data_IF_939672447400
#
_entry.id   IF_939672447400
#
_cell.length_a   1.000
_cell.length_b   1.000
_cell.length_c   1.000
_cell.angle_alpha   90.00
_cell.angle_beta   90.00
_cell.angle_gamma   90.00
#
_symmetry.space_group_name_H-M   'P 1'
#
loop_
_entity.id
_entity.type
_entity.pdbx_description
1 polymer ?
#
# COMPACT_ATOMS: atom_id res chain seq x y z
N UNK A 1 12.55 8.41 -7.00
CA UNK A 1 12.19 7.90 -6.48
C UNK A 1 10.67 7.61 -7.01
N UNK A 2 10.25 6.37 -6.64
CA UNK A 2 8.52 5.94 -7.61
C UNK A 2 7.56 5.48 -6.22
N UNK A 3 6.68 6.05 -6.48
CA UNK A 3 5.41 5.09 -5.45
C UNK A 3 4.75 4.58 -6.39
N UNK A 4 3.97 3.31 -5.38
CA UNK A 4 3.25 2.81 -5.64
C UNK A 4 2.01 3.49 -4.68
N UNK A 5 0.37 3.93 -5.23
CA UNK A 5 -0.67 4.70 -4.82
C UNK A 5 -1.69 3.62 -5.03
N UNK A 6 -1.97 2.56 -3.56
CA UNK A 6 -3.47 2.37 -4.04
C UNK A 6 -4.32 2.49 -2.82
N UNK A 7 -5.49 2.51 -3.47
CA UNK A 7 -6.59 2.79 -3.03
C UNK A 7 -7.96 2.07 -2.49
N UNK A 8 -8.41 1.66 -1.37
CA UNK A 8 -9.51 0.95 -0.70
C UNK A 8 -10.10 1.43 0.11
N UNK A 9 -11.67 0.20 -0.23
CA UNK A 9 -12.67 0.83 -0.08
C UNK A 9 -12.53 -0.39 1.32
N UNK A 10 -13.20 -0.17 2.73
CA UNK A 10 -12.66 -0.48 3.68
C UNK A 10 -14.40 -0.86 4.21
N UNK A 11 -14.80 -2.14 4.54
CA UNK A 11 -16.08 -2.46 5.43
C UNK A 11 -16.05 -1.73 6.82
N UNK A 12 -17.38 -1.15 7.31
CA UNK A 12 -17.08 -0.21 8.41
C UNK A 12 -16.88 -1.35 9.55
N UNK A 13 -16.02 -0.87 10.84
CA UNK A 13 -15.36 -1.65 11.86
C UNK A 13 -14.57 -2.37 11.31
N UNK A 14 -13.80 -2.49 10.42
CA UNK A 14 -12.67 -3.29 10.10
C UNK A 14 -11.28 -2.15 9.74
N UNK A 15 -11.76 -1.04 10.16
CA UNK A 15 -9.81 0.17 9.78
C UNK A 15 -9.28 -0.24 11.05
N UNK A 16 -10.04 -0.51 12.06
CA UNK A 16 -8.64 -0.43 12.90
C UNK A 16 -7.88 -1.54 13.31
N UNK A 17 -8.38 -2.67 12.84
CA UNK A 17 -7.85 -3.93 13.01
C UNK A 17 -7.10 -4.12 11.18
N UNK A 18 -7.37 -3.54 10.34
CA UNK A 18 -6.69 -3.61 9.51
C UNK A 18 -5.42 -2.63 9.07
N UNK A 19 -5.25 -1.48 10.27
CA UNK A 19 -4.03 -0.52 10.66
C UNK A 19 -3.49 -1.43 11.65
N UNK A 20 -3.90 -1.80 12.53
CA UNK A 20 -2.89 -2.18 13.71
C UNK A 20 -2.59 -3.99 13.67
N UNK A 21 -2.69 -4.81 12.84
CA UNK A 21 -3.17 -6.14 12.39
C UNK A 21 -2.63 -6.31 11.43
N UNK A 22 -3.83 -6.48 10.02
CA UNK A 22 -3.17 -6.94 8.89
C UNK A 22 -2.38 -6.15 8.27
N UNK A 23 -2.11 -4.81 8.17
CA UNK A 23 -1.15 -4.22 6.97
C UNK A 23 0.12 -3.94 8.09
N UNK A 24 0.24 -4.26 9.28
CA UNK A 24 1.64 -4.63 10.02
C UNK A 24 2.05 -5.92 10.27
N UNK A 25 1.27 -6.29 10.45
CA UNK A 25 2.18 -8.37 10.58
C UNK A 25 2.11 -9.13 9.11
N UNK A 26 0.90 -8.39 8.01
CA UNK A 26 0.60 -9.87 6.95
C UNK A 26 1.37 -8.86 6.03
N UNK A 27 0.87 -7.60 5.54
CA UNK A 27 1.37 -6.68 4.42
C UNK A 27 2.93 -6.16 4.44
N UNK A 28 3.27 -5.24 5.48
CA UNK A 28 4.40 -4.61 5.64
C UNK A 28 5.54 -5.79 5.84
N UNK A 29 5.75 -6.80 6.41
CA UNK A 29 6.73 -7.47 6.35
C UNK A 29 7.08 -8.07 5.00
N UNK A 30 5.76 -8.19 3.85
CA UNK A 30 6.21 -8.73 2.46
C UNK A 30 6.73 -7.35 1.47
N UNK A 31 6.19 -6.55 1.63
CA UNK A 31 6.52 -5.03 1.16
C UNK A 31 7.87 -4.53 1.44
N UNK A 32 8.49 -4.75 3.22
CA UNK A 32 9.85 -4.41 3.45
C UNK A 32 11.13 -5.27 2.14
N UNK A 33 11.06 -6.73 2.41
CA UNK A 33 11.57 -7.26 1.56
C UNK A 33 11.70 -7.12 -0.05
N UNK A 34 10.38 -6.34 -0.39
CA UNK A 34 10.69 -5.98 -1.93
C UNK A 34 11.63 -5.03 -2.51
N UNK A 35 12.46 -5.93 -3.32
CA UNK A 35 13.68 -4.84 -3.70
C UNK A 35 13.41 -3.04 -4.12
N UNK A 36 14.15 -2.59 -3.70
CA UNK A 36 14.37 -1.08 -3.11
C UNK A 36 13.58 -0.50 -2.90
N UNK A 37 12.70 -1.48 -1.86
CA UNK A 37 11.95 -0.69 -0.83
C UNK A 37 12.57 0.51 0.46
N UNK A 38 11.73 1.49 0.32
CA UNK A 38 12.64 2.63 0.94
C UNK A 38 11.81 2.94 2.14
N UNK A 39 10.41 3.24 2.30
CA UNK A 39 9.13 3.44 2.79
C UNK A 39 7.94 3.27 2.30
N UNK A 40 6.31 3.00 3.66
CA UNK A 40 5.86 3.20 3.17
C UNK A 40 4.62 3.57 4.46
N UNK A 41 3.75 4.50 4.22
CA UNK A 41 2.62 4.55 4.66
C UNK A 41 1.26 4.29 4.69
N UNK A 42 0.56 4.06 5.55
CA UNK A 42 -1.14 3.72 5.20
C UNK A 42 -1.54 4.52 6.00
N UNK A 43 -3.21 4.98 5.54
CA UNK A 43 -3.64 5.93 6.21
C UNK A 43 -5.35 6.30 5.21
N UNK A 44 -6.33 6.65 6.16
CA UNK A 44 -7.24 6.81 6.19
C UNK A 44 -8.49 7.61 6.95
N UNK A 45 -9.68 7.48 6.67
CA UNK A 45 -10.61 7.66 7.48
C UNK A 45 -12.01 7.26 8.06
N UNK A 46 -11.55 5.65 8.17
CA UNK A 46 -12.70 4.42 8.96
C UNK A 46 -13.32 3.91 7.43
N UNK A 47 -13.65 4.67 6.34
CA UNK A 47 -14.46 3.25 5.06
C UNK A 47 -13.38 3.72 3.97
N UNK A 48 -12.62 4.71 4.08
CA UNK A 48 -11.57 4.34 2.68
C UNK A 48 -10.00 4.51 3.15
N UNK A 49 -9.54 3.74 2.33
CA UNK A 49 -8.13 3.72 2.89
C UNK A 49 -6.96 4.19 1.51
N UNK A 50 -5.53 4.30 1.77
CA UNK A 50 -4.49 4.59 1.12
C UNK A 50 -3.57 4.06 1.56
N UNK A 51 -2.58 3.52 0.83
CA UNK A 51 -1.15 2.95 0.97
C UNK A 51 -0.55 3.98 -0.16
N UNK A 52 0.61 4.53 0.66
CA UNK A 52 1.70 4.62 -0.60
C UNK A 52 3.55 3.96 -0.47
N UNK A 53 3.76 3.50 -1.08
CA UNK A 53 4.76 2.63 -1.05
C UNK A 53 5.50 3.26 -1.86
N UNK A 54 7.11 3.72 -1.49
CA UNK A 54 8.24 4.22 -2.10
C UNK A 54 9.35 2.78 -2.48
N UNK A 55 9.61 3.32 -3.59
CA UNK A 55 10.63 2.79 -3.74
C UNK A 55 12.04 3.25 -4.97
N UNK A 56 12.77 3.09 -5.03
CA UNK A 56 14.52 3.64 -5.55
C UNK A 56 14.06 3.69 -6.92
N UNK A 57 13.57 2.76 -7.56
CA UNK A 57 13.39 2.70 -9.48
C UNK A 57 12.03 2.49 -9.82
N UNK A 58 11.42 3.45 -11.16
CA UNK A 58 10.23 2.93 -11.34
C UNK A 58 10.15 1.61 -11.43
N UNK A 59 11.02 0.65 -11.95
CA UNK A 59 10.68 -0.65 -13.10
C UNK A 59 10.59 -1.89 -11.37
N UNK A 60 10.51 -1.16 -10.21
CA UNK A 60 10.68 -1.86 -8.85
C UNK A 60 9.20 -1.03 -8.49
N UNK A 61 8.61 -0.14 -8.34
CA UNK A 61 7.02 0.39 -8.09
C UNK A 61 6.39 -0.76 -9.21
N UNK A 62 6.76 -0.77 -10.19
CA UNK A 62 5.27 -1.53 -11.04
C UNK A 62 5.78 -2.72 -11.11
N UNK A 63 6.81 -3.25 -10.51
CA UNK A 63 6.87 -4.75 -9.97
C UNK A 63 6.08 -5.27 -9.12
N UNK A 64 6.04 -4.19 -8.03
CA UNK A 64 4.91 -3.96 -6.41
C UNK A 64 3.43 -3.73 -7.17
N UNK A 65 3.02 -3.03 -8.10
CA UNK A 65 1.96 -2.76 -8.39
C UNK A 65 1.15 -3.65 -9.04
N UNK A 66 1.94 -4.98 -9.26
CA UNK A 66 1.20 -6.05 -9.80
C UNK A 66 1.16 -6.93 -8.66
N UNK A 67 1.92 -7.02 -7.83
CA UNK A 67 1.61 -7.53 -6.55
C UNK A 67 1.07 -6.86 -5.61
N UNK A 68 1.00 -5.88 -4.76
CA UNK A 68 0.13 -5.27 -3.53
C UNK A 68 -1.35 -5.23 -3.72
N UNK A 69 -1.65 -5.42 -5.23
CA UNK A 69 -3.31 -5.31 -5.47
C UNK A 69 -3.43 -6.57 -5.39
N UNK A 70 -2.97 -7.70 -5.68
CA UNK A 70 -3.26 -8.73 -5.82
C UNK A 70 -3.10 -9.53 -4.04
N UNK A 71 -2.97 -8.88 -2.92
CA UNK A 71 -3.26 -9.16 -1.97
C UNK A 71 -4.40 -9.16 -1.16
N UNK A 72 -4.99 -10.07 -0.82
CA UNK A 72 -6.50 -9.96 -0.24
C UNK A 72 -6.73 -9.71 1.25
N UNK A 73 -7.23 -8.97 1.57
CA UNK A 73 -7.93 -8.98 3.58
C UNK A 73 -9.70 -9.12 3.34
N UNK A 74 -10.17 -9.45 4.10
CA UNK A 74 -11.53 -9.84 4.15
C UNK A 74 -11.96 -8.47 4.68
N UNK A 75 -13.16 -7.49 4.20
CA UNK A 75 -13.46 -7.11 4.05
C UNK A 75 -12.91 -5.35 3.63
N UNK A 76 -11.84 -5.80 2.59
CA UNK A 76 -11.13 -4.77 2.09
C UNK A 76 -11.37 -4.59 0.70
N UNK A 77 -11.71 -3.98 -0.34
CA UNK A 77 -11.67 -3.75 -1.69
C UNK A 77 -10.67 -2.75 -2.23
N UNK A 78 -9.84 -3.18 -3.07
CA UNK A 78 -8.91 -2.71 -3.93
C UNK A 78 -9.86 -1.48 -5.01
N UNK A 79 -9.64 -0.29 -5.04
CA UNK A 79 -10.28 0.12 -6.18
C UNK A 79 -9.33 0.81 -7.25
N UNK A 80 -8.23 1.31 -7.00
CA UNK A 80 -7.51 1.35 -7.92
C UNK A 80 -5.38 1.67 -7.34
N UNK A 81 -5.15 0.77 -7.94
CA UNK A 81 -3.45 0.64 -7.91
C UNK A 81 -2.72 1.33 -8.80
N UNK A 82 -1.37 2.18 -8.83
CA UNK A 82 -0.93 3.12 -9.38
C UNK A 82 0.52 3.45 -8.98
N UNK A 83 1.35 3.42 -10.27
CA UNK A 83 2.73 3.92 -9.90
C UNK A 83 2.31 5.47 -10.55
N UNK A 84 3.60 6.36 -10.05
CA UNK A 84 3.81 7.39 -9.30
C UNK A 84 5.38 7.59 -9.70
N UNK A 85 5.72 8.94 -10.21
CA UNK A 85 7.18 9.81 -9.89
C UNK A 85 7.06 10.85 -8.87
N UNK A 86 7.75 10.58 -7.45
CA UNK A 86 7.86 11.30 -6.71
C UNK A 86 8.66 12.59 -6.84
N UNK A 87 7.81 13.90 -6.60
CA UNK A 87 8.64 15.08 -7.28
C UNK A 87 9.72 15.84 -5.79
N UNK A 88 8.68 15.54 -5.18
CA UNK A 88 9.57 16.26 -3.72
C UNK A 88 8.92 15.18 -2.98
N UNK A 89 9.95 15.58 -1.31
CA UNK A 89 9.55 14.84 -0.25
C UNK A 89 10.20 15.77 1.09
N UNK A 90 9.30 15.51 2.14
CA UNK A 90 9.81 16.52 3.00
C UNK A 90 9.74 15.62 4.48
#
# INVERSE_FOLDING_TARGET
MHGVFTRVKIEPGMFDDLGSRMIQEDLLPQVRQAPGFVKAVWFGDGESGHGLIVFETEEQAQAANQFVPSIEFDGVQVISSQTYTIVAEG
#
